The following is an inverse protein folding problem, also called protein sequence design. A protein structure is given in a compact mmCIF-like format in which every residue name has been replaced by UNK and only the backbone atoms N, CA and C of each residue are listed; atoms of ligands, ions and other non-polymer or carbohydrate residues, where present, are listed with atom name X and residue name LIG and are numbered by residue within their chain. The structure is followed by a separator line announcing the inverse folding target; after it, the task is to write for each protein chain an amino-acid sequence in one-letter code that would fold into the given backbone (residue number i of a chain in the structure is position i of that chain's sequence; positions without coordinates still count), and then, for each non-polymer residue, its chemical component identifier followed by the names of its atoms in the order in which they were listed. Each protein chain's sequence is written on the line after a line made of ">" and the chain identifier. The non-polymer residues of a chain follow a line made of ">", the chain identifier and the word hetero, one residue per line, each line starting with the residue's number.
data_IF_409553334909
#
_entry.id   IF_409553334909
#
_cell.length_a   1.000
_cell.length_b   1.000
_cell.length_c   1.000
_cell.angle_alpha   90.00
_cell.angle_beta   90.00
_cell.angle_gamma   90.00
#
_symmetry.space_group_name_H-M   'P 1'
#
loop_
_entity.id
_entity.type
_entity.pdbx_description
1 polymer ?
#
# COMPACT_ATOMS: atom_id res chain seq x y z
N UNK A 1 21.22 -7.48 18.81
CA UNK A 1 20.51 -6.12 18.97
C UNK A 1 21.08 -5.43 17.57
N UNK A 2 20.26 -4.89 17.53
CA UNK A 2 19.90 -3.36 16.48
C UNK A 2 20.75 -2.34 16.27
N UNK A 3 21.88 -2.28 15.97
CA UNK A 3 22.70 -0.59 16.28
C UNK A 3 22.93 0.32 15.82
N UNK A 4 22.16 0.01 14.40
CA UNK A 4 21.83 1.02 13.56
C UNK A 4 20.43 1.44 12.67
N UNK A 5 19.99 2.32 12.84
CA UNK A 5 18.67 2.43 11.96
C UNK A 5 17.91 3.32 13.32
N UNK A 6 16.71 4.26 12.99
CA UNK A 6 15.57 4.72 13.92
C UNK A 6 14.69 3.60 13.72
N UNK A 7 14.55 2.98 14.93
CA UNK A 7 13.36 1.99 15.35
C UNK A 7 11.98 2.81 15.87
N UNK A 8 11.72 4.04 15.80
CA UNK A 8 10.68 4.67 16.39
C UNK A 8 9.57 4.71 15.01
N UNK A 9 9.42 3.59 14.14
CA UNK A 9 8.30 3.40 13.12
C UNK A 9 7.96 1.99 13.26
N UNK A 10 6.78 1.51 11.87
CA UNK A 10 6.86 0.31 11.73
C UNK A 10 7.77 -0.45 11.61
N UNK A 11 8.38 -1.78 12.28
CA UNK A 11 9.89 -2.24 11.53
C UNK A 11 8.96 -3.44 11.43
N UNK A 12 8.75 -4.48 10.05
CA UNK A 12 8.64 -4.92 9.98
C UNK A 12 9.48 -6.71 9.70
N UNK A 13 9.43 -7.40 9.76
CA UNK A 13 9.99 -9.06 9.93
C UNK A 13 9.04 -9.80 9.68
N UNK A 14 9.83 -10.70 8.69
CA UNK A 14 9.24 -12.08 8.25
C UNK A 14 10.50 -13.15 7.60
N UNK A 15 10.42 -14.30 7.32
CA UNK A 15 11.33 -15.28 6.98
C UNK A 15 10.96 -15.47 5.06
N UNK A 16 11.91 -14.74 4.33
CA UNK A 16 11.77 -15.08 3.12
C UNK A 16 12.13 -16.20 2.46
N UNK A 17 11.57 -16.98 1.79
CA UNK A 17 11.72 -18.13 1.30
C UNK A 17 13.34 -18.50 0.60
N UNK A 18 12.91 -17.40 -0.16
CA UNK A 18 13.53 -17.19 -1.71
C UNK A 18 15.51 -17.26 -1.33
N UNK A 19 15.54 -16.32 -0.03
CA UNK A 19 16.55 -15.89 0.15
C UNK A 19 17.49 -16.83 1.11
N UNK A 20 16.53 -17.57 2.33
CA UNK A 20 16.53 -18.72 2.82
C UNK A 20 17.13 -17.79 4.70
N UNK A 21 16.48 -16.85 4.75
CA UNK A 21 16.56 -15.48 5.48
C UNK A 21 15.49 -14.76 6.04
N UNK A 22 15.63 -14.50 7.41
CA UNK A 22 14.79 -13.23 7.81
C UNK A 22 15.12 -12.51 7.20
N UNK A 23 13.80 -11.68 6.64
CA UNK A 23 14.01 -10.43 6.08
C UNK A 23 13.86 -8.95 7.35
N UNK A 24 14.20 -8.18 7.29
CA UNK A 24 13.46 -7.04 8.10
C UNK A 24 13.53 -5.51 7.44
N UNK A 25 12.54 -4.73 7.43
CA UNK A 25 11.68 -3.30 6.54
C UNK A 25 12.14 -2.86 7.84
N UNK A 26 13.15 -1.50 7.94
CA UNK A 26 12.61 -0.44 9.09
C UNK A 26 13.33 0.77 8.35
N UNK A 27 13.21 2.21 8.79
CA UNK A 27 12.68 3.28 8.50
C UNK A 27 14.13 3.75 8.94
N UNK A 28 15.14 4.18 7.50
CA UNK A 28 16.53 5.37 7.64
C UNK A 28 16.28 6.58 6.87
N UNK A 29 16.95 7.35 6.61
CA UNK A 29 17.26 8.38 5.85
C UNK A 29 18.17 8.39 4.82
N UNK A 30 17.45 8.86 4.11
CA UNK A 30 18.25 8.99 2.61
C UNK A 30 18.04 9.99 1.81
N UNK A 31 19.52 11.03 1.47
CA UNK A 31 19.45 12.31 0.77
C UNK A 31 18.81 13.06 1.59
N UNK A 32 18.52 13.16 2.81
CA UNK A 32 17.75 13.89 3.97
C UNK A 32 16.05 13.69 3.94
N UNK A 33 15.29 12.46 3.57
CA UNK A 33 14.41 12.35 3.41
C UNK A 33 14.40 10.54 3.96
N UNK A 34 13.55 10.52 4.95
CA UNK A 34 12.93 9.61 5.64
C UNK A 34 12.61 8.39 4.34
N UNK A 35 13.24 7.19 4.97
CA UNK A 35 13.44 6.09 3.25
C UNK A 35 12.93 5.29 4.47
N UNK A 36 12.77 3.78 3.30
CA UNK A 36 12.79 2.43 4.37
C UNK A 36 14.10 1.59 3.81
N UNK A 37 14.55 0.95 4.62
CA UNK A 37 15.89 0.34 4.19
C UNK A 37 15.35 -1.26 4.42
N UNK A 38 15.77 -2.18 4.07
CA UNK A 38 16.54 -3.69 3.90
C UNK A 38 17.34 -4.15 4.95
N UNK A 39 17.10 -4.79 5.88
CA UNK A 39 18.53 -6.07 6.49
C UNK A 39 18.33 -7.30 6.09
N UNK A 40 18.96 -8.24 6.43
CA UNK A 40 18.99 -10.02 6.19
C UNK A 40 19.63 -10.47 7.45
N UNK A 41 19.01 -11.51 7.74
CA UNK A 41 20.04 -12.17 9.14
C UNK A 41 19.98 -13.83 8.57
N UNK A 42 20.32 -14.11 9.12
CA UNK A 42 20.41 -16.13 9.01
C UNK A 42 20.19 -16.37 10.68
N UNK A 43 20.39 -15.53 11.87
CA UNK A 43 19.88 -16.42 13.55
C UNK A 43 19.24 -15.03 14.16
N UNK A 44 18.68 -14.21 13.71
CA UNK A 44 18.24 -13.21 14.26
C UNK A 44 19.32 -11.93 15.19
N UNK A 45 20.59 -12.62 15.38
CA UNK A 45 21.42 -12.21 15.98
C UNK A 45 22.54 -11.24 14.84
N UNK A 46 23.05 -12.00 13.90
CA UNK A 46 23.99 -11.34 13.03
C UNK A 46 22.97 -10.70 11.65
N UNK A 47 23.71 -9.49 11.45
CA UNK A 47 22.75 -8.77 10.30
C UNK A 47 23.94 -8.25 9.45
N UNK A 48 23.38 -8.97 8.28
CA UNK A 48 24.10 -8.03 6.81
C UNK A 48 24.00 -6.21 6.57
N UNK A 49 24.53 -5.66 5.87
CA UNK A 49 24.58 -4.29 5.87
C UNK A 49 22.93 -4.34 4.98
N UNK A 50 22.59 -3.02 5.50
CA UNK A 50 21.62 -2.61 5.40
C UNK A 50 21.17 -1.70 3.73
N UNK A 51 20.63 -2.39 2.28
CA UNK A 51 20.07 -1.49 1.44
C UNK A 51 18.89 -0.97 1.29
N UNK A 52 19.51 0.74 1.35
CA UNK A 52 17.78 1.36 0.82
C UNK A 52 16.95 1.18 -0.26
N UNK A 53 15.68 0.83 0.05
CA UNK A 53 15.26 0.95 -0.65
C UNK A 53 15.23 1.30 -2.27
N UNK A 54 14.84 0.55 -3.63
CA UNK A 54 14.68 1.42 -5.04
C UNK A 54 13.26 2.10 -5.11
N UNK A 55 12.62 2.97 -5.16
CA UNK A 55 11.39 3.19 -5.66
C UNK A 55 11.27 2.97 -7.46
N UNK A 56 12.12 3.08 -8.88
CA UNK A 56 11.74 2.81 -9.78
C UNK A 56 12.13 4.53 -10.05
N UNK A 57 10.75 4.81 -10.65
CA UNK A 57 10.52 5.95 -11.55
C UNK A 57 9.89 6.96 -10.77
N UNK A 58 9.55 6.97 -9.22
CA UNK A 58 8.61 7.79 -8.65
C UNK A 58 9.44 8.25 -7.55
N UNK A 59 9.06 9.95 -7.70
CA UNK A 59 9.87 10.83 -7.09
C UNK A 59 10.15 11.10 -5.62
N UNK A 60 11.30 11.88 -4.93
CA UNK A 60 11.52 11.60 -3.80
C UNK A 60 10.37 12.16 -2.82
N UNK A 61 10.07 11.30 -2.22
CA UNK A 61 9.00 11.22 -1.34
C UNK A 61 9.11 10.54 0.20
N UNK A 62 8.70 10.98 1.74
CA UNK A 62 9.21 10.72 2.96
C UNK A 62 8.49 9.53 3.36
N UNK A 63 8.67 8.47 3.30
CA UNK A 63 7.97 7.09 4.13
C UNK A 63 8.24 6.94 5.32
N UNK A 64 7.36 6.98 6.05
CA UNK A 64 7.65 6.90 7.39
C UNK A 64 6.97 5.67 8.19
N UNK A 65 6.15 4.76 7.36
CA UNK A 65 6.00 3.78 7.71
C UNK A 65 6.11 2.49 6.56
N UNK A 66 6.30 1.38 6.80
CA UNK A 66 6.46 0.40 5.35
C UNK A 66 5.30 -0.45 5.59
N UNK A 67 5.13 -1.34 6.08
CA UNK A 67 3.73 -1.88 6.14
C UNK A 67 4.10 -3.53 5.09
N UNK A 68 5.65 -3.40 5.31
CA UNK A 68 6.31 -4.76 4.00
C UNK A 68 6.00 -5.92 4.55
N UNK A 69 4.98 -6.92 4.11
CA UNK A 69 4.77 -8.20 4.21
C UNK A 69 4.51 -8.53 2.60
N UNK A 70 4.84 -10.66 3.04
CA UNK A 70 4.50 -10.99 1.67
C UNK A 70 2.87 -11.11 1.50
N UNK A 71 2.10 -10.74 0.21
CA UNK A 71 0.96 -11.34 -0.09
C UNK A 71 0.45 -12.43 0.17
N UNK A 72 -0.57 -13.06 1.30
CA UNK A 72 -1.22 -14.29 1.45
C UNK A 72 -1.45 -15.27 0.11
N UNK A 73 -2.36 -14.11 -0.88
CA UNK A 73 -2.59 -15.22 -1.90
C UNK A 73 -1.65 -15.09 -2.87
N UNK A 74 -0.17 -14.26 -2.76
CA UNK A 74 0.60 -14.16 -3.74
C UNK A 74 1.98 -14.32 -3.10
N UNK A 75 2.37 -15.45 -2.25
CA UNK A 75 3.20 -14.70 -1.43
C UNK A 75 4.86 -14.98 -2.14
N UNK A 76 4.96 -15.00 -3.23
CA UNK A 76 5.90 -14.24 -3.90
C UNK A 76 6.11 -12.71 -4.34
N UNK A 77 5.23 -12.46 -4.14
CA UNK A 77 5.05 -10.83 -3.99
C UNK A 77 5.06 -9.55 -2.82
N UNK A 78 5.52 -8.99 -2.30
CA UNK A 78 5.71 -8.23 -1.47
C UNK A 78 4.40 -7.22 -1.50
N UNK A 79 4.09 -6.74 -0.70
CA UNK A 79 3.10 -5.93 -0.88
C UNK A 79 3.66 -4.98 0.62
N UNK A 80 3.69 -3.62 0.22
CA UNK A 80 4.08 -2.72 1.16
C UNK A 80 3.10 -1.42 1.22
N UNK A 81 2.61 -0.89 2.26
CA UNK A 81 1.39 0.03 2.76
C UNK A 81 2.37 1.53 3.38
N UNK A 82 3.27 2.32 2.99
CA UNK A 82 4.02 3.28 4.04
C UNK A 82 3.01 4.21 3.75
N UNK A 83 3.16 5.11 5.02
CA UNK A 83 2.82 6.30 5.29
C UNK A 83 3.59 7.25 4.40
N UNK A 84 3.18 8.29 3.73
CA UNK A 84 3.57 9.10 3.40
C UNK A 84 3.54 10.35 4.03
N UNK A 85 4.31 11.11 4.75
CA UNK A 85 4.71 12.28 5.41
C UNK A 85 4.63 13.42 4.65
N UNK A 86 3.91 14.74 4.52
CA UNK A 86 4.06 15.55 3.74
C UNK A 86 4.28 16.70 4.78
N UNK A 87 5.79 17.09 4.59
CA UNK A 87 6.29 18.31 5.36
C UNK A 87 5.31 19.58 4.84
N UNK A 88 5.07 20.67 5.35
CA UNK A 88 4.10 21.91 5.17
C UNK A 88 4.61 22.53 6.35
N UNK A 89 4.44 24.04 5.08
CA UNK A 89 4.75 25.44 5.95
C UNK A 89 3.07 25.43 6.83
N UNK A 90 3.47 25.67 7.87
CA UNK A 90 1.77 26.78 8.50
C UNK A 90 1.02 27.65 8.07
N UNK A 91 0.00 27.66 7.28
CA UNK A 91 -1.11 27.99 6.77
C UNK A 91 -2.26 28.19 7.50
N UNK A 92 -2.99 29.83 7.04
CA UNK A 92 -4.36 29.68 8.06
C UNK A 92 -5.14 28.63 7.69
N UNK A 93 -5.80 28.01 6.27
CA UNK A 93 -5.85 27.22 6.02
C UNK A 93 -6.31 25.74 6.82
N UNK A 94 -4.49 25.49 7.13
CA UNK A 94 -3.98 24.37 7.93
C UNK A 94 -4.44 24.50 9.50
N UNK A 95 -4.52 25.85 9.96
CA UNK A 95 -4.54 26.31 11.53
C UNK A 95 -6.05 26.03 11.61
N UNK A 96 -6.92 26.30 10.46
CA UNK A 96 -8.68 25.99 10.46
C UNK A 96 -8.73 24.62 10.57
N UNK A 97 -8.37 23.75 10.07
CA UNK A 97 -8.27 22.48 9.82
C UNK A 97 -8.04 21.74 11.69
N UNK A 98 -9.80 21.01 12.08
CA UNK A 98 -9.83 20.16 12.64
C UNK A 98 -8.74 19.15 13.43
N UNK A 99 -8.45 19.04 14.79
CA UNK A 99 -8.98 19.63 15.56
C UNK A 99 -8.48 21.03 16.27
N UNK A 100 -8.82 21.96 16.12
CA UNK A 100 -7.96 23.36 15.80
C UNK A 100 -7.07 23.43 16.95
N UNK A 101 -7.79 23.33 18.68
CA UNK A 101 -7.20 23.76 19.55
C UNK A 101 -5.84 22.73 19.79
N UNK A 102 -6.02 21.69 19.98
CA UNK A 102 -4.91 20.20 19.58
C UNK A 102 -4.09 20.73 18.43
N UNK A 103 -4.48 21.12 17.90
CA UNK A 103 -3.45 21.75 16.58
C UNK A 103 -2.51 22.73 17.26
N UNK A 104 -3.30 23.56 17.83
CA UNK A 104 -2.45 24.67 17.72
C UNK A 104 -1.26 24.35 19.19
N UNK A 105 -1.74 24.00 19.80
CA UNK A 105 -0.95 22.76 21.05
C UNK A 105 0.03 22.12 21.01
N UNK A 106 0.27 21.47 20.05
CA UNK A 106 0.67 20.50 19.49
C UNK A 106 2.05 21.65 18.50
N UNK A 107 1.15 22.00 17.82
CA UNK A 107 2.01 23.01 16.89
C UNK A 107 3.28 24.07 18.24
N UNK A 108 2.78 24.72 19.26
CA UNK A 108 3.96 24.85 20.06
C UNK A 108 4.73 23.93 20.65
N UNK A 109 4.40 22.93 20.54
CA UNK A 109 5.29 22.05 21.39
C UNK A 109 6.20 21.35 20.65
N UNK A 110 5.67 21.02 19.20
CA UNK A 110 6.37 20.98 18.08
C UNK A 110 5.73 21.13 16.08
N UNK A 111 6.43 22.47 15.86
CA UNK A 111 5.66 22.79 14.84
C UNK A 111 5.36 22.26 14.00
N UNK A 112 6.12 21.24 13.14
CA UNK A 112 5.84 20.31 12.34
C UNK A 112 4.33 19.28 12.89
N UNK A 113 4.20 19.40 13.97
CA UNK A 113 2.98 17.94 14.09
C UNK A 113 2.01 18.67 14.05
N UNK A 114 1.66 20.76 13.89
CA UNK A 114 0.11 20.94 13.72
C UNK A 114 0.08 21.11 11.87
N UNK A 115 1.63 21.35 11.20
CA UNK A 115 1.38 21.70 9.96
C UNK A 115 1.46 20.80 8.69
N UNK A 116 2.27 19.33 9.24
CA UNK A 116 2.75 18.44 8.40
C UNK A 116 1.57 17.04 8.58
N UNK A 117 1.33 16.56 7.33
CA UNK A 117 -0.16 15.68 6.63
C UNK A 117 0.38 14.69 6.35
N UNK A 118 -0.24 13.40 6.31
CA UNK A 118 -0.41 12.01 5.93
C UNK A 118 -1.19 11.60 5.51
N UNK A 119 -0.42 10.66 4.46
CA UNK A 119 -1.67 10.06 3.64
C UNK A 119 -1.00 8.38 3.70
N UNK A 120 -1.64 7.64 3.02
CA UNK A 120 -1.36 6.04 3.17
C UNK A 120 -0.99 5.70 1.36
N UNK A 121 0.09 5.42 0.98
CA UNK A 121 0.78 4.31 -0.18
C UNK A 121 0.24 2.93 -0.49
N UNK A 122 0.35 3.07 -2.00
CA UNK A 122 0.66 1.17 -2.00
C UNK A 122 1.72 1.04 -3.10
N UNK A 123 2.43 -0.15 -2.47
CA UNK A 123 3.75 -0.52 -3.38
C UNK A 123 4.13 -1.95 -3.62
N UNK A 124 4.53 -2.62 -4.67
CA UNK A 124 4.70 -3.75 -4.70
C UNK A 124 6.62 -4.59 -4.75
N UNK A 125 6.52 -5.49 -4.73
CA UNK A 125 8.19 -6.03 -5.16
C UNK A 125 7.96 -7.09 -5.24
N UNK A 126 9.20 -8.04 -6.17
CA UNK A 126 9.17 -9.32 -6.59
C UNK A 126 10.11 -9.40 -5.86
N UNK A 127 11.64 -8.03 -5.65
CA UNK A 127 12.70 -8.59 -5.16
C UNK A 127 13.09 -8.34 -4.03
N UNK A 128 12.63 -7.61 -2.76
CA UNK A 128 12.01 -6.91 -1.64
C UNK A 128 13.45 -5.75 -1.55
N UNK A 129 14.15 -5.46 -3.24
CA UNK A 129 14.84 -4.15 -3.00
C UNK A 129 13.90 -2.97 -3.59
N UNK A 130 13.74 -3.45 -4.91
CA UNK A 130 13.10 -2.40 -6.18
C UNK A 130 11.63 -2.68 -5.88
N UNK A 131 10.92 -1.41 -5.46
CA UNK A 131 9.62 -1.25 -5.66
C UNK A 131 9.05 -0.28 -6.31
N UNK A 132 7.68 -0.85 -7.25
CA UNK A 132 7.13 -0.21 -7.67
C UNK A 132 5.66 0.29 -6.75
N UNK A 133 6.04 1.62 -6.33
CA UNK A 133 4.79 2.48 -5.97
C UNK A 133 4.15 3.00 -6.64
N UNK A 134 2.70 3.32 -6.22
CA UNK A 134 1.85 4.07 -6.46
C UNK A 134 1.86 5.26 -6.11
N UNK A 135 2.29 6.66 -6.63
CA UNK A 135 2.61 7.83 -6.00
C UNK A 135 0.86 8.35 -5.62
N UNK A 136 -0.10 8.10 -6.39
CA UNK A 136 -1.79 8.77 -5.46
C UNK A 136 -1.66 8.17 -4.25
N UNK A 137 -2.15 8.57 -3.76
CA UNK A 137 -2.95 7.80 -2.23
C UNK A 137 -3.45 6.88 -2.05
N UNK A 138 -3.53 5.89 -1.89
CA UNK A 138 -4.44 4.56 -1.32
C UNK A 138 -4.87 5.05 -0.27
N UNK A 139 -4.48 5.37 0.66
CA UNK A 139 -5.62 6.03 1.50
C UNK A 139 -5.51 7.48 1.68
N UNK A 140 -6.73 8.09 1.29
CA UNK A 140 -6.71 9.49 1.26
C UNK A 140 -7.07 9.95 2.33
N UNK A 141 -6.47 11.38 3.11
CA UNK A 141 -7.70 11.94 4.15
C UNK A 141 -8.70 12.37 3.05
N UNK A 142 -10.05 11.83 4.31
CA UNK A 142 -11.52 11.81 3.49
C UNK A 142 -11.67 13.48 3.28
N UNK A 143 -12.92 13.76 2.92
CA UNK A 143 -13.31 15.27 2.75
C UNK A 143 -13.00 15.99 4.09
N UNK A 144 -12.47 17.21 3.84
CA UNK A 144 -12.77 18.20 5.46
C UNK A 144 -13.80 18.40 5.71
N UNK A 145 -14.39 17.76 7.35
CA UNK A 145 -15.54 18.06 7.60
C UNK A 145 -15.36 18.83 9.20
N UNK A 146 -16.33 18.61 10.14
CA UNK A 146 -16.20 18.95 11.13
C UNK A 146 -15.59 18.79 12.19
N UNK A 147 -15.89 18.58 13.72
CA UNK A 147 -14.99 18.81 14.62
C UNK A 147 -14.47 17.45 14.37
N UNK A 148 -15.33 16.00 14.50
CA UNK A 148 -15.14 15.27 14.34
C UNK A 148 -14.35 14.27 13.51
N UNK A 149 -14.46 15.04 12.53
CA UNK A 149 -12.94 15.03 11.08
C UNK A 149 -11.74 14.42 12.08
N UNK A 150 -11.27 13.22 11.97
CA UNK A 150 -9.52 12.60 11.95
C UNK A 150 -8.87 12.15 11.40
N UNK A 151 -8.91 12.90 10.23
CA UNK A 151 -7.65 12.13 8.70
C UNK A 151 -6.90 13.65 8.26
N UNK A 152 -7.24 14.62 8.66
CA UNK A 152 -6.17 15.92 8.74
C UNK A 152 -4.71 16.18 9.46
N UNK A 153 -4.77 15.41 10.19
CA UNK A 153 -3.55 15.70 11.44
C UNK A 153 -2.30 14.61 11.05
N UNK A 154 -1.30 15.28 11.15
CA UNK A 154 0.32 14.39 10.91
C UNK A 154 -0.20 13.08 11.82
N UNK A 155 -0.03 11.96 11.37
CA UNK A 155 -0.24 10.74 12.45
C UNK A 155 -1.48 10.17 12.00
N UNK A 156 -2.78 10.34 11.21
CA UNK A 156 -3.74 10.15 10.43
C UNK A 156 -3.40 8.93 9.36
N UNK A 157 -4.29 8.45 9.32
CA UNK A 157 -4.24 7.37 7.80
C UNK A 157 -3.17 6.81 8.18
N UNK A 158 -2.56 6.25 8.75
CA UNK A 158 -1.79 4.97 9.40
C UNK A 158 -2.27 4.10 9.19
N UNK A 159 -2.01 3.00 7.92
CA UNK A 159 -2.43 1.78 8.18
C UNK A 159 -1.34 1.53 9.34
N UNK A 160 -2.42 0.23 9.78
CA UNK A 160 -2.15 -1.23 10.47
C UNK A 160 -1.30 -1.97 9.69
N UNK A 161 -0.28 -3.01 10.92
CA UNK A 161 -0.18 -4.04 9.77
C UNK A 161 -0.39 -4.99 9.44
N UNK A 162 -1.00 -6.21 8.27
CA UNK A 162 -1.61 -6.82 8.38
C UNK A 162 -2.52 -6.39 6.93
N UNK A 163 -3.04 -7.36 6.28
CA UNK A 163 -4.25 -8.08 5.50
C UNK A 163 -4.63 -8.66 5.95
N UNK A 164 -6.38 -9.01 6.36
CA UNK A 164 -7.01 -10.12 6.64
C UNK A 164 -8.33 -10.05 5.98
N UNK A 165 -8.94 -11.67 5.55
CA UNK A 165 -9.76 -11.80 4.69
C UNK A 165 -10.93 -12.07 5.90
N UNK A 166 -12.33 -10.86 5.44
CA UNK A 166 -13.10 -11.25 6.37
C UNK A 166 -14.53 -11.60 5.34
N UNK A 167 -15.60 -11.74 5.57
CA UNK A 167 -16.90 -12.32 5.16
C UNK A 167 -17.36 -10.24 4.35
N UNK A 168 -17.78 -10.66 3.38
CA UNK A 168 -18.83 -9.51 2.74
C UNK A 168 -19.52 -9.12 3.50
N UNK A 169 -20.53 -7.79 3.95
CA UNK A 169 -21.59 -7.20 4.22
C UNK A 169 -22.67 -7.51 3.54
N UNK A 170 -22.66 -8.33 1.88
CA UNK A 170 -23.38 -8.63 1.15
C UNK A 170 -23.75 -9.67 0.80
N UNK A 171 -24.70 -10.65 1.13
CA UNK A 171 -24.95 -12.13 1.03
C UNK A 171 -24.52 -12.67 -0.44
N UNK A 172 -24.41 -13.41 -0.23
CA UNK A 172 -23.69 -14.44 -1.16
C UNK A 172 -22.34 -14.02 -2.22
N UNK A 173 -22.08 -12.78 -1.90
CA UNK A 173 -20.53 -11.82 -2.30
C UNK A 173 -19.41 -13.00 -1.72
N UNK A 174 -17.92 -12.53 -2.57
CA UNK A 174 -17.27 -13.36 -1.93
C UNK A 174 -16.31 -12.33 -0.92
N UNK A 175 -15.65 -12.78 -0.11
CA UNK A 175 -15.04 -12.04 1.10
C UNK A 175 -14.30 -11.15 0.59
N UNK A 176 -13.94 -10.08 1.40
CA UNK A 176 -13.66 -8.97 0.87
C UNK A 176 -11.90 -8.32 1.78
N UNK A 177 -10.49 -8.26 1.23
CA UNK A 177 -9.61 -7.74 2.26
C UNK A 177 -9.82 -6.85 2.91
N UNK A 178 -9.49 -6.45 4.68
CA UNK A 178 -9.86 -6.17 5.22
C UNK A 178 -8.27 -5.11 6.18
N UNK A 179 -8.18 -3.99 6.08
CA UNK A 179 -7.28 -3.28 6.86
C UNK A 179 -7.98 -2.29 7.82
N UNK A 180 -6.75 -2.06 8.62
CA UNK A 180 -7.36 -1.44 9.69
C UNK A 180 -6.40 0.15 9.59
N UNK A 181 -7.12 1.12 9.65
CA UNK A 181 -6.30 2.30 9.62
C UNK A 181 -6.19 3.52 10.91
N UNK A 182 -5.91 4.46 11.02
CA UNK A 182 -6.08 4.60 12.52
C UNK A 182 -6.64 5.91 11.75
N UNK A 183 -7.62 6.78 12.95
CA UNK A 183 -7.88 7.97 12.74
C UNK A 183 -7.31 8.87 14.52
N UNK A 184 -7.78 9.98 14.23
CA UNK A 184 -7.60 10.54 15.61
C UNK A 184 -5.94 10.34 15.63
N UNK A 185 -5.12 10.37 15.44
CA UNK A 185 -3.61 9.71 16.52
C UNK A 185 -3.53 10.10 17.52
N UNK A 186 -3.55 11.58 17.10
CA UNK A 186 -2.98 12.93 18.39
C UNK A 186 -4.32 12.78 19.49
N UNK A 187 -5.60 12.92 19.47
CA UNK A 187 -7.04 13.16 20.21
C UNK A 187 -6.85 11.56 21.20
N UNK A 188 -6.23 12.34 22.40
CA UNK A 188 -6.46 11.46 23.37
C UNK A 188 -8.01 11.02 23.25
N UNK A 189 -8.14 9.61 23.46
CA UNK A 189 -9.88 9.32 23.63
C UNK A 189 -10.60 8.95 22.61
N UNK A 190 -10.33 9.40 21.64
CA UNK A 190 -10.97 9.76 20.36
C UNK A 190 -9.78 8.55 19.35
N UNK A 191 -8.91 8.97 19.54
CA UNK A 191 -7.86 7.88 18.70
C UNK A 191 -8.77 6.50 18.16
N UNK A 192 -8.75 6.08 17.27
CA UNK A 192 -9.23 4.88 17.25
C UNK A 192 -8.49 4.34 15.85
N UNK A 193 -9.23 2.48 15.08
CA UNK A 193 -8.75 1.70 14.09
C UNK A 193 -10.03 1.91 13.41
N UNK A 194 -10.10 2.60 12.16
CA UNK A 194 -11.07 2.23 10.97
C UNK A 194 -10.72 0.67 10.42
N UNK A 195 -12.10 -0.05 10.24
CA UNK A 195 -11.72 -1.63 9.32
C UNK A 195 -11.90 -0.58 7.95
N UNK A 196 -11.11 -0.70 6.89
CA UNK A 196 -11.52 -0.55 5.29
C UNK A 196 -11.68 -1.80 4.26
N UNK A 197 -12.37 -1.92 4.13
CA UNK A 197 -11.98 -2.94 2.90
C UNK A 197 -12.44 -2.52 1.67
N UNK A 198 -11.53 -3.86 1.00
CA UNK A 198 -11.38 -3.55 -0.86
C UNK A 198 -12.22 -5.27 -1.26
N UNK A 199 -12.47 -5.01 -2.55
CA UNK A 199 -12.70 -6.92 -2.84
C UNK A 199 -11.07 -7.20 -3.11
N UNK A 200 -11.09 -8.53 -3.18
CA UNK A 200 -9.53 -9.62 -3.19
C UNK A 200 -9.24 -8.88 -4.66
N UNK A 201 -7.63 -8.81 -4.22
CA UNK A 201 -6.67 -8.14 -5.55
C UNK A 201 -7.37 -7.21 -5.95
N UNK A 202 -7.72 -6.50 -5.44
CA UNK A 202 -7.96 -5.05 -5.72
C UNK A 202 -7.83 -3.70 -5.52
N UNK A 203 -5.96 -3.64 -5.45
CA UNK A 203 -5.18 -2.94 -5.49
C UNK A 203 -4.83 -1.89 -6.66
N UNK A 204 -4.75 -2.92 -7.52
CA UNK A 204 -4.27 -1.90 -8.76
C UNK A 204 -5.10 -2.83 -9.82
N UNK A 205 -5.88 -2.14 -10.63
CA UNK A 205 -6.58 -2.26 -12.40
C UNK A 205 -5.83 -1.44 -13.67
N UNK A 206 -6.12 -3.18 -13.90
CA UNK A 206 -5.81 -2.09 -15.63
C UNK A 206 -7.13 -1.85 -15.85
N UNK A 207 -7.41 -0.54 -16.31
CA UNK A 207 -8.74 0.49 -16.83
C UNK A 207 -8.47 0.87 -18.36
N UNK A 208 -9.86 0.69 -18.89
CA UNK A 208 -9.71 0.66 -20.12
C UNK A 208 -11.18 1.87 -20.12
N UNK A 209 -11.48 3.26 -20.91
CA UNK A 209 -12.40 3.36 -21.32
C UNK A 209 -13.35 3.15 -22.07
N UNK A 210 -14.42 3.58 -21.92
CA UNK A 210 -15.89 3.52 -22.77
C UNK A 210 -15.94 2.90 -24.09
N UNK A 211 -14.89 3.51 -24.29
CA UNK A 211 -14.53 3.47 -26.30
C UNK A 211 -13.54 1.57 -26.07
N UNK A 212 -13.12 1.17 -25.14
CA UNK A 212 -12.61 -0.23 -24.61
C UNK A 212 -11.37 0.19 -24.89
N UNK A 213 -10.23 -1.06 -24.98
CA UNK A 213 -8.98 -0.73 -24.81
C UNK A 213 -8.71 -2.53 -24.78
N UNK A 214 -7.04 -2.75 -24.70
CA UNK A 214 -6.42 -3.83 -25.59
C UNK A 214 -5.18 -3.79 -24.36
N UNK A 215 -5.17 -5.39 -23.73
CA UNK A 215 -3.51 -5.18 -22.68
C UNK A 215 -3.31 -7.00 -23.23
N UNK A 216 -1.63 -6.57 -23.89
CA UNK A 216 -1.28 -8.05 -24.13
C UNK A 216 0.07 -8.23 -22.74
N UNK A 217 -0.40 -9.88 -22.02
CA UNK A 217 0.42 -9.72 -20.57
C UNK A 217 1.56 -10.23 -20.81
N UNK A 218 2.54 -10.48 -20.10
CA UNK A 218 3.75 -11.06 -19.97
C UNK A 218 3.73 -12.54 -20.65
N UNK A 219 4.09 -13.41 -21.25
CA UNK A 219 3.86 -14.56 -21.72
C UNK A 219 3.56 -15.26 -19.81
N UNK A 220 3.08 -16.35 -19.66
CA UNK A 220 2.39 -17.10 -18.51
C UNK A 220 2.51 -18.48 -18.72
N UNK A 221 3.93 -19.23 -17.23
CA UNK A 221 4.09 -20.33 -17.97
C UNK A 221 3.29 -20.63 -16.81
N UNK A 222 2.02 -21.99 -17.03
CA UNK A 222 1.56 -22.48 -16.03
C UNK A 222 0.96 -24.04 -16.60
N UNK A 223 0.71 -24.65 -15.46
CA UNK A 223 0.29 -26.40 -15.80
C UNK A 223 -0.98 -26.43 -14.91
N UNK A 224 -2.11 -26.32 -15.81
CA UNK A 224 -3.37 -26.51 -15.58
C UNK A 224 -4.36 -26.17 -16.93
N UNK A 225 -5.89 -25.95 -16.46
CA UNK A 225 -6.76 -25.75 -17.58
C UNK A 225 -7.46 -25.25 -17.18
N UNK A 226 -7.48 -24.38 -15.86
CA UNK A 226 -8.27 -22.47 -15.21
C UNK A 226 -7.91 -21.57 -15.46
N UNK A 227 -8.52 -20.58 -16.27
CA UNK A 227 -7.83 -19.55 -16.07
C UNK A 227 -8.77 -18.65 -15.41
N UNK A 228 -8.27 -17.96 -14.04
CA UNK A 228 -9.29 -17.33 -12.59
C UNK A 228 -9.23 -15.76 -13.08
N UNK A 229 -10.07 -15.00 -14.09
CA UNK A 229 -9.49 -13.26 -14.05
C UNK A 229 -9.94 -12.45 -12.91
N UNK A 230 -9.79 -11.34 -12.33
CA UNK A 230 -10.75 -10.49 -11.41
C UNK A 230 -10.70 -9.66 -12.25
N UNK A 231 -12.12 -9.13 -12.51
CA UNK A 231 -12.33 -8.17 -13.31
C UNK A 231 -13.78 -7.49 -12.92
N UNK A 232 -13.59 -6.36 -13.07
CA UNK A 232 -15.09 -5.61 -13.13
C UNK A 232 -16.01 -4.63 -14.10
N UNK A 233 -16.58 -4.79 -14.39
CA UNK A 233 -17.41 -3.70 -15.76
C UNK A 233 -18.76 -3.05 -15.18
N UNK A 234 -19.37 -1.96 -15.73
CA UNK A 234 -20.49 -2.09 -15.86
C UNK A 234 -21.39 -2.77 -16.77
N UNK A 235 -22.87 -2.57 -16.64
CA UNK A 235 -23.40 -3.29 -17.13
C UNK A 235 -23.51 -3.77 -18.82
N UNK A 236 -23.01 -2.26 -19.65
CA UNK A 236 -22.47 -2.15 -21.13
C UNK A 236 -20.87 -2.81 -21.27
N UNK A 237 -20.39 -3.09 -20.28
CA UNK A 237 -18.80 -3.16 -20.49
C UNK A 237 -19.07 -5.19 -20.67
N UNK A 238 -18.01 -5.49 -21.55
CA UNK A 238 -17.38 -6.79 -21.67
C UNK A 238 -16.02 -6.74 -21.67
N UNK A 239 -15.57 -8.07 -20.95
CA UNK A 239 -13.90 -8.66 -21.26
C UNK A 239 -14.20 -9.83 -22.07
N UNK A 240 -13.31 -9.63 -23.19
CA UNK A 240 -12.67 -10.67 -24.11
C UNK A 240 -11.25 -11.50 -23.91
N UNK A 241 -11.18 -12.54 -24.00
CA UNK A 241 -10.02 -13.21 -23.50
C UNK A 241 -9.58 -13.85 -24.87
N UNK A 242 -8.35 -13.75 -25.50
CA UNK A 242 -7.33 -14.35 -26.57
C UNK A 242 -5.84 -15.03 -25.68
N UNK A 243 -5.77 -16.41 -26.13
CA UNK A 243 -4.40 -16.96 -25.49
C UNK A 243 -3.32 -17.11 -27.02
N UNK A 244 -2.40 -16.27 -26.62
CA UNK A 244 -1.24 -16.43 -27.61
C UNK A 244 -0.19 -17.09 -27.18
N UNK A 245 0.35 -17.57 -28.46
CA UNK A 245 1.55 -17.82 -28.41
C UNK A 245 3.12 -17.26 -28.16
N UNK A 246 4.47 -17.20 -27.17
CA UNK A 246 4.79 -16.42 -27.08
C UNK A 246 5.93 -15.56 -28.17
N UNK A 247 5.19 -15.55 -29.33
CA UNK A 247 5.23 -14.45 -30.72
C UNK A 247 4.06 -13.90 -31.02
N UNK A 248 2.97 -13.60 -29.70
CA UNK A 248 1.80 -12.78 -30.31
C UNK A 248 0.98 -13.63 -31.46
N UNK A 249 1.19 -14.93 -31.33
CA UNK A 249 0.49 -15.22 -32.41
C UNK A 249 -1.35 -16.17 -31.94
N UNK A 250 -2.04 -15.82 -32.51
CA UNK A 250 -3.37 -16.63 -31.93
C UNK A 250 -3.29 -18.45 -31.54
N UNK A 251 -3.50 -18.82 -30.29
CA UNK A 251 -3.29 -20.12 -30.44
C UNK A 251 -4.46 -20.51 -31.10
N UNK A 252 -4.73 -21.72 -31.93
CA UNK A 252 -5.50 -22.07 -33.13
C UNK A 252 -7.01 -22.72 -32.23
N UNK A 253 -7.01 -22.69 -31.36
CA UNK A 253 -8.38 -23.32 -30.58
C UNK A 253 -8.78 -22.21 -29.87
N UNK A 254 -8.73 -21.02 -29.79
CA UNK A 254 -8.99 -19.90 -28.65
C UNK A 254 -10.61 -19.71 -29.02
N UNK A 255 -11.04 -19.87 -28.13
CA UNK A 255 -12.69 -19.08 -27.79
C UNK A 255 -12.98 -18.22 -26.89
N UNK A 256 -12.87 -16.98 -27.82
CA UNK A 256 -13.60 -15.75 -26.94
C UNK A 256 -14.35 -16.26 -25.55
N UNK A 257 -14.02 -15.80 -24.50
CA UNK A 257 -15.08 -15.97 -23.41
C UNK A 257 -15.06 -14.77 -23.10
N UNK A 258 -16.51 -14.18 -23.43
CA UNK A 258 -16.99 -12.92 -22.82
C UNK A 258 -17.93 -12.96 -21.35
N UNK A 259 -16.97 -12.51 -20.95
CA UNK A 259 -17.70 -12.41 -19.12
C UNK A 259 -18.61 -11.33 -18.86
N UNK A 260 -20.00 -11.22 -18.99
CA UNK A 260 -20.54 -10.52 -18.72
C UNK A 260 -20.98 -10.32 -16.95
N UNK A 261 -20.88 -9.28 -16.36
CA UNK A 261 -20.97 -9.19 -14.70
C UNK A 261 -22.53 -10.27 -14.58
#
# INVERSE_FOLDING_TARGET
>A
MIRRGRLDSMNTMFWEPRLNRYVIYYRTVVGGYRSISRTTLTDLVEWSESVPLDYADSPRQQMYTNGIQPYHRAPHILFGFPARYTARKMTDQIRSLEPVELRAELTAAYARVGSDLSDGLFMSSRDGIRFWRWDEAFIRPGPEAGPSASNWMYGDNYQSHGLFETASDREGAPNQLSMLVREGYWRARDSRLRRYTIRLDGFVSVRAPYAGGELVSKPLCFIGSRLTLNYSTFAAGSMRVEIQDPRGNEFRDTRWMIVSS
#
